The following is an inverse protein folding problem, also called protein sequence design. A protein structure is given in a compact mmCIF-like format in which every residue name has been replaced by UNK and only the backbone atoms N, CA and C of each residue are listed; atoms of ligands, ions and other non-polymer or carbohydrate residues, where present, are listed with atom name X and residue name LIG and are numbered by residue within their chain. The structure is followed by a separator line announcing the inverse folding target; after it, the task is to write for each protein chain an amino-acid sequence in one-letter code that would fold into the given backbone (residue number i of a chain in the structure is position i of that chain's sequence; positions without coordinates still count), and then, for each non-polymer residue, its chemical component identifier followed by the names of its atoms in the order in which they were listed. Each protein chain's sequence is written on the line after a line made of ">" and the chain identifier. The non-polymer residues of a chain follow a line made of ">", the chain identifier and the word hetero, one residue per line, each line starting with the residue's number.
data_IF_995171788425
#
_entry.id   IF_995171788425
#
_cell.length_a   1.000
_cell.length_b   1.000
_cell.length_c   1.000
_cell.angle_alpha   90.00
_cell.angle_beta   90.00
_cell.angle_gamma   90.00
#
_symmetry.space_group_name_H-M   'P 1'
#
loop_
_entity.id
_entity.type
_entity.pdbx_description
1 polymer ?
#
# COMPACT_ATOMS: atom_id res chain seq x y z
N UNK A 1 72.70 -12.42 17.30
CA UNK A 1 71.26 -12.53 17.78
C UNK A 1 70.63 -11.43 17.21
N UNK A 2 69.65 -11.92 16.46
CA UNK A 2 68.78 -11.08 15.45
C UNK A 2 66.87 -10.88 16.29
N UNK A 3 67.14 -9.51 16.48
CA UNK A 3 65.85 -9.52 17.65
C UNK A 3 64.64 -9.45 16.53
N UNK A 4 63.70 -9.89 15.79
CA UNK A 4 62.65 -9.96 15.11
C UNK A 4 61.59 -9.37 15.68
N UNK A 5 61.27 -7.69 15.59
CA UNK A 5 60.26 -7.59 16.22
C UNK A 5 59.06 -7.58 15.20
N UNK A 6 58.11 -8.42 15.56
CA UNK A 6 56.26 -8.83 15.51
C UNK A 6 55.79 -7.53 15.66
N UNK A 7 55.29 -7.25 14.75
CA UNK A 7 54.19 -6.30 14.53
C UNK A 7 53.07 -6.99 14.26
N UNK A 8 52.14 -6.90 15.22
CA UNK A 8 50.66 -7.43 14.83
C UNK A 8 49.82 -6.44 14.69
N UNK A 9 49.49 -6.37 13.01
CA UNK A 9 48.47 -5.92 12.74
C UNK A 9 46.93 -5.77 13.23
N UNK A 10 46.36 -4.78 13.81
CA UNK A 10 45.05 -4.51 14.12
C UNK A 10 44.27 -4.77 12.84
N UNK A 11 43.02 -5.45 13.26
CA UNK A 11 42.25 -5.66 12.11
C UNK A 11 41.91 -4.23 11.50
N UNK A 12 42.07 -3.70 10.58
CA UNK A 12 41.42 -2.34 10.05
C UNK A 12 40.09 -2.32 9.56
N UNK A 13 39.18 -1.93 10.06
CA UNK A 13 37.88 -1.88 10.27
C UNK A 13 37.42 -1.55 8.69
N UNK A 14 37.14 -2.20 8.18
CA UNK A 14 36.23 -1.85 6.56
C UNK A 14 35.67 -0.86 6.33
N UNK A 15 35.47 0.19 6.17
CA UNK A 15 35.23 1.24 5.62
C UNK A 15 35.73 1.97 4.62
N UNK A 16 35.52 1.38 3.23
CA UNK A 16 35.47 2.29 2.22
C UNK A 16 35.00 1.69 0.85
N UNK A 17 34.07 1.35 -0.03
CA UNK A 17 33.72 0.47 -0.88
C UNK A 17 34.28 -0.31 -2.20
N UNK A 18 34.40 -1.45 -2.56
CA UNK A 18 34.18 -1.97 -3.84
C UNK A 18 32.92 -1.06 -5.08
N UNK A 19 33.70 -0.54 -5.91
CA UNK A 19 32.18 0.20 -6.63
C UNK A 19 30.76 -1.16 -6.83
N UNK A 20 30.25 -1.08 -6.02
CA UNK A 20 29.08 -2.03 -6.11
C UNK A 20 28.00 -1.55 -7.08
N UNK A 21 27.02 -2.21 -7.53
CA UNK A 21 26.27 -2.02 -9.08
C UNK A 21 25.51 -0.46 -8.87
N UNK A 22 25.84 0.31 -10.05
CA UNK A 22 24.95 1.37 -9.33
C UNK A 22 23.99 2.08 -10.49
N UNK A 23 23.09 2.33 -10.29
CA UNK A 23 21.98 2.88 -11.91
C UNK A 23 21.51 4.24 -11.57
N UNK A 24 22.30 5.32 -12.54
CA UNK A 24 22.34 6.82 -12.33
C UNK A 24 22.77 7.52 -11.06
N UNK A 25 23.72 6.51 -10.77
CA UNK A 25 24.34 7.05 -9.39
C UNK A 25 23.65 6.96 -8.01
N UNK A 26 22.65 5.75 -7.92
CA UNK A 26 22.04 5.55 -7.35
C UNK A 26 22.78 4.37 -7.00
N UNK A 27 23.38 3.55 -5.50
CA UNK A 27 23.64 2.73 -5.58
C UNK A 27 22.38 1.29 -5.75
N UNK A 28 23.12 -0.39 -5.79
CA UNK A 28 22.46 -1.50 -6.43
C UNK A 28 22.32 -2.29 -4.62
N UNK A 29 21.58 -2.30 -4.13
CA UNK A 29 21.56 -3.60 -3.06
C UNK A 29 20.52 -4.07 -3.33
N UNK A 30 21.38 -5.75 -2.71
CA UNK A 30 20.30 -7.37 -2.10
C UNK A 30 19.43 -7.26 -1.36
N UNK A 31 19.59 -6.54 -0.23
CA UNK A 31 19.03 -6.28 0.87
C UNK A 31 19.59 -5.17 1.37
N UNK A 32 18.32 -4.87 2.40
CA UNK A 32 18.10 -3.37 3.53
C UNK A 32 18.44 -3.80 4.59
N UNK A 33 19.25 -3.00 5.43
CA UNK A 33 19.58 -3.00 6.77
C UNK A 33 19.62 -1.68 7.47
N UNK A 34 18.12 -1.04 7.56
CA UNK A 34 18.14 0.48 8.06
C UNK A 34 19.50 0.30 9.58
N UNK A 35 19.45 -0.57 9.85
CA UNK A 35 20.46 -0.30 11.68
C UNK A 35 21.80 0.48 10.88
N UNK A 36 22.68 -0.15 9.57
CA UNK A 36 23.90 0.16 9.54
C UNK A 36 23.97 1.26 8.60
N UNK A 37 22.87 2.58 8.24
CA UNK A 37 22.35 3.14 7.49
C UNK A 37 22.92 4.67 8.46
N UNK A 38 23.59 5.24 7.84
CA UNK A 38 24.03 6.81 8.16
C UNK A 38 22.41 8.13 8.74
N UNK A 39 22.11 8.78 9.53
CA UNK A 39 21.61 9.47 9.67
C UNK A 39 21.41 10.66 7.75
N UNK A 40 19.91 11.12 7.58
CA UNK A 40 20.27 11.82 6.46
C UNK A 40 19.16 10.92 5.39
N UNK A 41 19.58 11.64 4.10
CA UNK A 41 18.58 11.15 2.60
C UNK A 41 19.06 10.14 1.78
N UNK A 42 18.92 8.53 1.90
CA UNK A 42 19.72 7.77 1.23
C UNK A 42 18.92 7.32 -0.24
N UNK A 43 19.36 7.25 -1.24
CA UNK A 43 18.70 6.45 -2.78
C UNK A 43 19.25 5.15 -3.24
N UNK A 44 18.40 4.50 -3.20
CA UNK A 44 19.07 2.88 -3.27
C UNK A 44 17.96 2.39 -4.53
N UNK A 45 18.73 1.27 -5.40
CA UNK A 45 17.90 0.40 -6.00
C UNK A 45 17.88 -0.75 -5.42
N UNK A 46 16.71 -1.54 -4.89
CA UNK A 46 17.14 -2.82 -4.41
C UNK A 46 16.52 -4.07 -6.27
N UNK A 47 17.76 -4.58 -6.11
CA UNK A 47 17.78 -5.81 -7.09
C UNK A 47 16.84 -6.90 -6.48
N UNK A 48 15.95 -6.90 -7.20
CA UNK A 48 14.61 -7.71 -6.65
C UNK A 48 14.73 -9.15 -7.32
N UNK A 49 14.45 -9.27 -8.47
CA UNK A 49 15.09 -10.56 -9.17
C UNK A 49 15.43 -10.31 -10.81
N UNK A 50 15.04 -10.98 -11.57
CA UNK A 50 15.75 -11.27 -12.87
C UNK A 50 14.70 -11.69 -13.81
N UNK A 51 14.64 -10.61 -15.03
CA UNK A 51 13.64 -10.61 -15.93
C UNK A 51 13.44 -11.14 -17.09
N UNK A 52 13.10 -11.66 -18.23
CA UNK A 52 12.95 -12.87 -19.19
C UNK A 52 14.44 -12.91 -19.83
N UNK A 53 14.91 -11.41 -19.95
CA UNK A 53 16.03 -11.34 -20.89
C UNK A 53 17.75 -11.28 -19.98
N UNK A 54 17.32 -11.70 -18.49
CA UNK A 54 18.40 -11.61 -17.62
C UNK A 54 18.70 -10.47 -17.41
N UNK A 55 18.08 -8.89 -17.17
CA UNK A 55 18.16 -7.84 -16.75
C UNK A 55 17.46 -7.79 -15.54
N UNK A 56 18.01 -7.13 -14.43
CA UNK A 56 17.15 -6.82 -12.99
C UNK A 56 16.00 -6.05 -13.07
N UNK A 57 14.80 -6.85 -12.41
CA UNK A 57 14.36 -5.87 -11.90
C UNK A 57 14.26 -5.15 -10.83
N UNK A 58 14.11 -3.95 -10.49
CA UNK A 58 14.90 -2.68 -9.42
C UNK A 58 13.67 -1.86 -8.89
N UNK A 59 13.64 -1.92 -7.60
CA UNK A 59 12.59 -1.18 -7.14
C UNK A 59 13.68 -0.27 -5.83
N UNK A 60 12.87 1.30 -6.27
CA UNK A 60 13.48 2.42 -5.30
C UNK A 60 13.34 2.44 -4.28
N UNK A 61 13.84 2.41 -3.40
CA UNK A 61 14.30 2.42 -1.97
C UNK A 61 14.51 4.27 -1.62
N UNK A 62 14.23 4.31 -0.98
CA UNK A 62 14.52 5.97 0.02
C UNK A 62 14.19 5.98 1.18
N UNK A 63 15.51 5.68 1.95
CA UNK A 63 15.45 5.78 3.25
C UNK A 63 15.47 7.20 3.51
N UNK A 64 15.01 7.88 4.39
CA UNK A 64 15.08 8.81 5.55
C UNK A 64 15.51 8.59 7.08
N UNK A 65 16.84 8.81 7.23
CA UNK A 65 16.96 8.07 8.90
C UNK A 65 17.55 9.61 9.75
N UNK A 66 16.50 9.98 10.91
CA UNK A 66 16.20 11.28 11.38
C UNK A 66 17.94 11.11 12.39
N UNK A 67 18.45 12.14 13.09
CA UNK A 67 19.12 12.43 13.84
C UNK A 67 19.02 11.48 14.97
N UNK A 68 18.50 11.18 15.53
CA UNK A 68 17.61 10.42 16.80
C UNK A 68 17.25 9.12 16.56
N UNK A 69 17.60 8.45 17.51
CA UNK A 69 16.86 6.73 17.71
C UNK A 69 15.31 7.08 17.99
N UNK A 70 14.70 5.99 16.82
CA UNK A 70 13.24 6.04 17.14
C UNK A 70 12.22 5.00 16.37
N UNK A 71 11.02 4.61 15.76
CA UNK A 71 10.29 4.10 15.48
C UNK A 71 10.70 3.68 14.05
N UNK A 72 10.58 2.73 13.29
CA UNK A 72 10.99 2.30 11.42
C UNK A 72 9.88 2.25 11.04
N UNK A 73 9.52 3.49 10.16
CA UNK A 73 7.97 3.26 9.27
C UNK A 73 8.60 2.68 8.05
N UNK A 74 7.68 1.87 7.68
CA UNK A 74 7.63 1.52 5.97
C UNK A 74 6.55 2.14 5.06
N UNK A 75 6.70 3.03 4.52
CA UNK A 75 5.64 3.53 3.48
C UNK A 75 5.92 3.09 1.82
N UNK A 76 4.85 2.39 1.33
CA UNK A 76 5.43 1.39 0.28
C UNK A 76 4.13 2.91 -0.59
N UNK A 77 4.00 2.24 -2.29
CA UNK A 77 3.02 2.59 -3.04
C UNK A 77 3.64 1.91 -4.21
N UNK A 78 2.13 1.34 -4.91
CA UNK A 78 2.50 0.75 -6.41
C UNK A 78 2.72 -0.60 -6.63
N UNK A 79 2.29 -1.19 -5.23
CA UNK A 79 2.26 -2.73 -5.75
C UNK A 79 1.00 -3.21 -6.87
N UNK A 80 0.52 -2.19 -7.10
CA UNK A 80 -0.45 -2.80 -8.15
C UNK A 80 0.22 -1.56 -8.99
N UNK A 81 0.21 -1.71 -10.24
CA UNK A 81 1.03 -0.66 -11.26
C UNK A 81 0.02 0.52 -11.98
N UNK A 82 -1.02 0.33 -11.87
CA UNK A 82 -1.47 1.34 -12.11
C UNK A 82 -2.44 2.72 -11.32
N UNK A 83 -1.97 1.82 -10.05
CA UNK A 83 -2.09 2.97 -8.62
C UNK A 83 -0.93 4.26 -8.33
N UNK A 84 -1.27 5.50 -8.90
CA UNK A 84 0.03 6.36 -9.15
C UNK A 84 -0.14 7.62 -7.44
N UNK A 85 -1.21 7.76 -7.08
CA UNK A 85 -1.35 8.87 -5.99
C UNK A 85 -0.29 8.55 -4.83
N UNK A 86 -0.13 7.63 -4.59
CA UNK A 86 0.81 7.29 -3.39
C UNK A 86 2.19 7.59 -3.45
N UNK A 87 2.48 7.42 -4.86
CA UNK A 87 4.21 7.70 -5.32
C UNK A 87 3.83 9.18 -5.19
N UNK A 88 3.15 10.08 -5.59
CA UNK A 88 3.11 11.69 -5.41
C UNK A 88 3.66 11.69 -4.01
N UNK A 89 2.44 11.10 -2.68
CA UNK A 89 3.06 10.92 -1.41
C UNK A 89 3.96 10.97 -0.97
N UNK A 90 4.78 10.08 -1.26
CA UNK A 90 5.82 9.76 -0.78
C UNK A 90 6.88 10.66 -1.82
N UNK A 91 6.60 11.53 -2.87
CA UNK A 91 7.83 12.13 -2.91
C UNK A 91 7.53 13.07 -2.53
N UNK A 92 6.33 13.97 -2.01
CA UNK A 92 6.06 15.17 -1.47
C UNK A 92 6.67 15.03 0.11
N UNK A 93 6.57 13.73 0.10
CA UNK A 93 6.68 13.87 2.07
C UNK A 93 8.05 13.41 1.97
N UNK A 94 8.78 12.60 1.41
CA UNK A 94 10.04 12.79 1.32
C UNK A 94 11.04 14.12 1.31
N UNK A 95 10.48 15.14 0.23
CA UNK A 95 11.03 16.15 -0.07
C UNK A 95 11.01 17.00 1.10
N UNK A 96 9.93 17.37 2.06
CA UNK A 96 9.47 17.81 2.59
C UNK A 96 9.69 17.25 4.43
N UNK A 97 10.72 16.43 4.59
CA UNK A 97 11.25 15.66 5.55
C UNK A 97 12.77 16.59 6.04
N UNK A 98 12.58 17.08 6.97
CA UNK A 98 14.60 17.38 7.45
C UNK A 98 14.80 16.04 8.34
N UNK A 99 15.71 15.56 8.05
CA UNK A 99 16.09 13.90 8.80
C UNK A 99 17.18 15.05 10.37
N UNK A 100 17.28 16.01 10.48
CA UNK A 100 18.16 16.51 11.79
C UNK A 100 16.71 16.74 13.01
N UNK A 101 15.43 17.05 12.19
CA UNK A 101 14.44 17.14 12.75
C UNK A 101 13.42 16.27 13.42
N UNK A 102 14.51 14.99 12.84
CA UNK A 102 13.14 13.48 12.55
C UNK A 102 13.86 12.50 14.05
N UNK A 103 13.29 11.78 14.18
CA UNK A 103 13.45 10.67 15.05
C UNK A 103 13.22 9.55 14.37
N UNK A 104 13.69 8.26 14.56
CA UNK A 104 13.65 6.65 13.70
C UNK A 104 14.27 7.12 12.21
N UNK A 105 13.06 6.31 11.25
CA UNK A 105 13.43 6.23 10.45
C UNK A 105 12.66 5.60 9.17
N UNK A 106 12.41 6.11 8.18
CA UNK A 106 11.02 6.00 7.05
C UNK A 106 12.03 5.31 5.91
N UNK A 107 11.18 5.07 5.46
CA UNK A 107 11.56 3.76 4.73
C UNK A 107 10.70 3.64 3.39
N UNK A 108 10.77 4.35 2.39
CA UNK A 108 10.25 4.94 1.32
C UNK A 108 10.52 4.47 -0.20
N UNK A 109 9.19 3.42 -0.41
CA UNK A 109 9.62 2.88 -1.76
C UNK A 109 8.36 3.30 -2.87
N UNK A 110 8.24 4.28 -3.40
CA UNK A 110 7.54 4.83 -4.56
C UNK A 110 7.50 3.97 -5.88
N UNK A 111 7.08 2.85 -5.77
CA UNK A 111 6.54 1.60 -6.64
C UNK A 111 7.58 0.13 -6.53
N UNK A 112 6.79 -0.35 -5.80
CA UNK A 112 6.54 -2.24 -5.04
C UNK A 112 7.37 -2.89 -6.24
N UNK A 113 6.15 -2.61 -7.71
CA UNK A 113 6.29 -3.42 -8.95
C UNK A 113 6.27 -3.25 -9.52
N UNK A 114 7.63 -3.20 -9.92
CA UNK A 114 8.34 -2.51 -11.21
C UNK A 114 7.97 -3.12 -12.65
N UNK A 115 7.46 -4.20 -13.00
CA UNK A 115 6.89 -4.82 -14.11
C UNK A 115 5.67 -4.21 -14.55
N UNK A 116 4.39 -4.31 -13.18
CA UNK A 116 3.16 -4.14 -13.20
C UNK A 116 3.60 -2.33 -13.50
N UNK A 117 4.13 -1.49 -13.31
CA UNK A 117 4.12 -0.07 -13.14
C UNK A 117 4.80 0.66 -15.02
N UNK A 118 6.00 -0.34 -15.30
CA UNK A 118 6.36 -0.28 -16.65
C UNK A 118 4.84 -0.81 -17.92
N UNK A 119 4.03 -1.67 -17.33
CA UNK A 119 3.10 -1.80 -17.99
C UNK A 119 1.50 -1.43 -17.83
N UNK A 120 1.12 -0.59 -17.47
CA UNK A 120 0.54 0.26 -16.49
C UNK A 120 -0.78 -0.64 -15.76
N UNK A 121 -0.35 -2.31 -15.56
CA UNK A 121 -1.26 -3.14 -14.68
C UNK A 121 -1.11 -3.17 -13.40
N UNK A 122 -2.27 -3.71 -13.02
CA UNK A 122 -2.66 -3.69 -12.02
C UNK A 122 -1.45 -5.12 -11.10
N UNK A 123 -1.26 -6.01 -11.88
CA UNK A 123 -0.65 -7.18 -11.88
C UNK A 123 1.30 -7.43 -11.75
N UNK A 124 1.82 -8.18 -11.52
CA UNK A 124 2.64 -8.95 -11.77
C UNK A 124 3.05 -8.70 -13.30
N UNK A 125 3.30 -8.04 -14.53
CA UNK A 125 3.38 -8.34 -15.75
C UNK A 125 4.51 -8.33 -16.57
N UNK A 126 5.52 -9.56 -15.81
CA UNK A 126 6.69 -9.63 -16.37
C UNK A 126 6.91 -10.46 -17.93
N UNK A 127 5.81 -10.55 -18.93
CA UNK A 127 6.13 -11.34 -20.14
C UNK A 127 5.40 -11.87 -21.00
N UNK A 128 4.93 -12.45 -21.88
CA UNK A 128 4.21 -11.73 -23.35
C UNK A 128 3.06 -12.58 -23.33
N UNK A 129 1.94 -12.62 -22.44
CA UNK A 129 0.50 -12.75 -22.56
C UNK A 129 -0.48 -11.78 -21.68
N UNK A 130 0.42 -10.60 -21.70
CA UNK A 130 -0.38 -9.71 -20.44
C UNK A 130 -1.18 -10.44 -19.50
N UNK A 131 -0.86 -11.06 -18.90
CA UNK A 131 -1.58 -11.52 -17.64
C UNK A 131 -0.64 -12.01 -16.51
N UNK A 132 -0.91 -11.11 -15.45
CA UNK A 132 -0.05 -11.26 -14.18
C UNK A 132 -0.56 -11.63 -12.75
N UNK A 133 0.50 -12.35 -12.00
CA UNK A 133 0.02 -12.44 -10.66
C UNK A 133 -0.12 -11.02 -9.79
N UNK A 134 -1.26 -11.22 -9.07
CA UNK A 134 -1.37 -10.03 -8.03
C UNK A 134 -0.57 -10.02 -6.55
N UNK A 135 0.59 -9.38 -6.82
CA UNK A 135 1.51 -9.77 -5.87
C UNK A 135 1.17 -9.10 -4.50
N UNK A 136 -0.16 -8.71 -4.43
CA UNK A 136 -0.83 -8.11 -3.02
C UNK A 136 -1.65 -9.53 -2.76
N UNK A 137 -1.26 -10.32 -3.29
CA UNK A 137 -1.71 -11.71 -2.91
C UNK A 137 -1.38 -12.85 -2.92
N UNK A 138 0.18 -12.20 -2.20
CA UNK A 138 1.39 -13.67 -2.62
C UNK A 138 2.57 -12.82 -1.68
N UNK A 139 2.37 -11.77 -0.90
CA UNK A 139 3.54 -11.48 0.32
C UNK A 139 2.98 -12.68 1.29
N UNK A 140 4.46 -13.02 1.76
CA UNK A 140 4.61 -14.33 2.66
C UNK A 140 3.95 -14.06 3.74
N UNK A 141 2.90 -14.75 4.55
CA UNK A 141 2.86 -14.52 6.13
C UNK A 141 3.91 -15.07 7.06
N UNK A 142 4.42 -15.96 6.75
CA UNK A 142 5.90 -16.60 8.01
C UNK A 142 6.79 -15.44 7.56
N UNK A 143 7.58 -14.75 8.46
CA UNK A 143 8.74 -13.95 8.74
C UNK A 143 9.98 -14.46 8.47
N UNK A 144 10.06 -15.80 8.07
CA UNK A 144 11.50 -16.45 8.51
C UNK A 144 11.43 -17.15 6.65
N UNK A 145 10.09 -16.60 6.07
CA UNK A 145 10.44 -17.15 4.64
C UNK A 145 11.66 -16.52 3.74
N UNK A 146 12.35 -17.36 3.36
CA UNK A 146 13.55 -16.58 2.84
C UNK A 146 13.40 -17.41 1.14
N UNK A 147 14.23 -17.32 0.02
CA UNK A 147 14.90 -17.39 -1.30
C UNK A 147 13.95 -17.04 -2.08
N UNK A 148 13.49 -18.72 -2.85
CA UNK A 148 13.73 -18.47 -4.43
C UNK A 148 12.97 -19.43 -4.96
N UNK A 149 11.76 -19.84 -4.03
CA UNK A 149 11.21 -20.89 -4.65
C UNK A 149 9.86 -20.14 -5.18
N UNK A 150 8.49 -20.61 -5.99
CA UNK A 150 7.54 -20.52 -6.72
C UNK A 150 7.93 -19.95 -8.04
N UNK A 151 6.77 -19.17 -8.71
CA UNK A 151 6.99 -18.10 -9.78
C UNK A 151 7.59 -17.10 -9.84
N UNK A 152 8.02 -16.70 -10.67
CA UNK A 152 8.74 -15.08 -11.16
C UNK A 152 8.09 -13.85 -10.02
N UNK A 153 6.37 -14.12 -10.06
CA UNK A 153 5.85 -12.88 -8.53
C UNK A 153 5.67 -13.24 -7.48
N UNK A 154 6.02 -14.96 -7.14
CA UNK A 154 6.28 -15.27 -5.70
C UNK A 154 7.52 -14.93 -5.49
N UNK A 155 8.51 -15.39 -6.01
CA UNK A 155 9.86 -15.05 -5.89
C UNK A 155 10.10 -13.51 -5.56
N UNK A 156 9.82 -12.61 -6.26
CA UNK A 156 9.80 -11.52 -6.18
C UNK A 156 9.26 -10.93 -4.62
N UNK A 157 7.67 -11.01 -4.47
CA UNK A 157 7.21 -11.04 -3.21
C UNK A 157 7.85 -11.79 -2.05
N UNK A 158 8.46 -12.80 -2.18
CA UNK A 158 9.23 -13.17 -1.20
C UNK A 158 10.67 -12.75 -0.72
N UNK A 159 11.15 -11.94 -1.63
CA UNK A 159 12.26 -11.06 -1.66
C UNK A 159 11.91 -9.52 -1.55
N UNK A 160 10.72 -8.94 -1.78
CA UNK A 160 10.43 -7.93 -0.91
C UNK A 160 10.16 -7.76 0.22
N UNK A 161 9.46 -8.88 0.63
CA UNK A 161 9.63 -9.66 2.37
C UNK A 161 10.48 -9.77 3.29
N UNK A 162 11.59 -10.42 2.65
CA UNK A 162 12.45 -10.89 3.79
C UNK A 162 13.85 -10.06 3.42
N UNK A 163 13.69 -9.06 2.53
CA UNK A 163 14.81 -7.98 2.27
C UNK A 163 14.63 -6.84 2.50
N UNK A 164 13.79 -6.37 2.85
CA UNK A 164 13.22 -5.08 3.27
C UNK A 164 12.00 -5.08 4.17
N UNK A 165 11.15 -5.81 4.09
CA UNK A 165 9.89 -5.75 5.10
C UNK A 165 10.09 -6.22 5.93
N UNK A 166 10.43 -7.54 6.55
CA UNK A 166 11.25 -7.90 8.04
C UNK A 166 11.97 -7.55 8.31
N UNK A 167 12.51 -7.47 10.04
CA UNK A 167 13.81 -6.78 10.04
C UNK A 167 14.10 -5.16 10.34
N UNK A 168 13.10 -4.74 9.24
CA UNK A 168 13.24 -3.12 9.10
C UNK A 168 12.10 -2.00 9.50
N UNK A 169 10.87 -2.85 10.48
CA UNK A 169 9.81 -2.22 10.24
C UNK A 169 8.85 -2.57 11.77
N UNK A 170 8.80 -1.39 12.07
CA UNK A 170 7.83 -1.40 13.12
C UNK A 170 6.41 -1.08 12.75
N UNK A 171 6.21 -0.45 12.19
CA UNK A 171 4.65 0.14 11.54
C UNK A 171 4.63 0.07 10.08
N UNK A 172 3.75 0.21 9.15
CA UNK A 172 3.46 0.61 7.86
C UNK A 172 2.11 0.96 7.64
N UNK A 173 2.43 1.84 6.54
CA UNK A 173 1.33 2.08 5.34
C UNK A 173 1.64 1.87 4.14
N UNK A 174 0.61 0.79 3.53
CA UNK A 174 0.69 0.72 1.71
C UNK A 174 -0.61 1.84 1.31
N UNK A 175 0.40 1.97 0.39
CA UNK A 175 -0.72 3.17 -0.56
C UNK A 175 -1.39 2.70 -1.80
N UNK A 176 -2.82 2.74 -1.82
CA UNK A 176 -3.75 2.16 -2.95
C UNK A 176 -3.77 3.60 -3.49
N UNK A 177 -5.15 3.03 -4.69
CA UNK A 177 -5.94 3.92 -5.00
C UNK A 177 -7.39 2.67 -5.49
N UNK A 178 -7.71 3.09 -6.38
CA UNK A 178 -8.84 1.95 -6.97
C UNK A 178 -7.84 1.74 -8.02
N UNK A 179 -7.94 0.53 -8.58
CA UNK A 179 -7.20 0.15 -10.23
C UNK A 179 -7.74 1.13 -11.32
N UNK A 180 -7.56 1.30 -12.52
CA UNK A 180 -8.25 1.31 -13.82
C UNK A 180 -9.33 0.88 -13.74
N UNK A 181 -10.39 1.80 -14.16
CA UNK A 181 -11.75 1.70 -14.39
C UNK A 181 -12.54 2.02 -13.02
N UNK A 182 -12.03 2.15 -11.54
CA UNK A 182 -12.96 2.54 -10.57
C UNK A 182 -12.32 3.66 -9.85
N UNK A 183 -12.47 4.15 -9.10
CA UNK A 183 -12.65 4.85 -8.05
C UNK A 183 -12.81 4.67 -6.24
N UNK A 184 -12.31 5.45 -5.34
CA UNK A 184 -12.41 5.61 -4.15
C UNK A 184 -11.87 6.87 -3.53
N UNK A 185 -13.23 7.01 -2.13
CA UNK A 185 -12.68 8.39 -1.55
C UNK A 185 -11.53 7.75 -0.66
N UNK A 186 -11.00 8.86 0.30
CA UNK A 186 -9.86 8.61 1.09
C UNK A 186 -10.40 7.35 2.00
N UNK A 187 -10.13 6.34 1.82
CA UNK A 187 -10.34 5.19 2.64
C UNK A 187 -9.43 4.21 3.05
N UNK A 188 -9.52 3.43 4.16
CA UNK A 188 -8.84 2.70 5.10
C UNK A 188 -8.97 1.32 5.16
N UNK A 189 -8.30 0.30 5.40
CA UNK A 189 -8.36 -0.84 5.54
C UNK A 189 -7.95 -1.16 6.75
N UNK A 190 -8.33 -2.12 7.76
CA UNK A 190 -8.24 -1.84 9.48
C UNK A 190 -8.64 -3.28 9.79
N UNK A 191 -7.67 -4.65 9.89
CA UNK A 191 -7.78 -6.27 10.16
C UNK A 191 -7.87 -5.76 11.77
N UNK A 192 -6.65 -4.65 12.73
CA UNK A 192 -6.33 -5.03 14.13
C UNK A 192 -6.50 -3.80 15.59
N UNK A 193 -6.65 -3.94 16.27
CA UNK A 193 -7.16 -2.92 17.15
C UNK A 193 -6.02 -1.77 17.26
N UNK A 194 -4.82 -2.38 17.11
CA UNK A 194 -3.40 -1.95 17.43
C UNK A 194 -3.42 -0.91 15.80
N UNK A 195 -3.31 -1.54 15.08
CA UNK A 195 -3.34 -0.34 13.70
C UNK A 195 -4.67 -0.13 13.01
N UNK A 196 -6.07 0.43 13.60
CA UNK A 196 -6.52 1.10 13.68
C UNK A 196 -6.38 2.69 14.43
N UNK A 197 -5.49 2.45 14.92
CA UNK A 197 -4.93 3.51 15.64
C UNK A 197 -4.23 4.66 14.13
N UNK A 198 -3.35 4.07 13.74
CA UNK A 198 -3.08 4.40 12.22
C UNK A 198 -3.93 4.79 11.97
N UNK A 199 -4.99 3.98 11.38
CA UNK A 199 -6.55 4.73 10.41
C UNK A 199 -6.97 5.94 10.73
N UNK A 200 -7.39 6.29 12.08
CA UNK A 200 -8.21 7.02 12.66
C UNK A 200 -7.21 8.35 12.15
N UNK A 201 -5.62 8.54 12.45
CA UNK A 201 -4.91 9.58 12.35
C UNK A 201 -4.51 9.97 10.56
N UNK A 202 -4.77 8.72 9.76
CA UNK A 202 -4.85 9.19 8.42
C UNK A 202 -6.04 10.52 8.45
N UNK A 203 -6.71 10.25 8.62
CA UNK A 203 -8.31 11.13 8.59
C UNK A 203 -8.51 10.74 7.53
N UNK A 204 -9.24 9.26 7.15
CA UNK A 204 -9.82 9.26 5.91
C UNK A 204 -11.32 9.24 6.17
N UNK A 205 -11.93 9.49 4.20
CA UNK A 205 -13.51 9.40 4.65
C UNK A 205 -14.04 8.22 5.65
N UNK A 206 -13.72 6.97 5.08
CA UNK A 206 -14.45 5.74 5.92
C UNK A 206 -12.98 4.93 5.79
N UNK A 207 -13.42 4.13 7.39
CA UNK A 207 -12.60 3.11 7.99
C UNK A 207 -13.39 1.37 7.66
N UNK A 208 -12.95 0.72 6.71
CA UNK A 208 -13.37 -0.55 6.65
C UNK A 208 -12.65 -1.22 8.00
N UNK A 209 -13.48 -2.01 8.20
CA UNK A 209 -12.96 -3.06 9.53
C UNK A 209 -13.00 -4.37 9.45
N UNK A 210 -11.87 -4.93 9.09
CA UNK A 210 -12.99 -6.69 7.82
C UNK A 210 -11.40 -7.75 8.80
N UNK A 211 -11.66 -8.63 8.67
CA UNK A 211 -10.63 -9.67 9.06
C UNK A 211 -9.44 -10.02 8.07
N UNK A 212 -8.95 -8.90 7.16
CA UNK A 212 -7.87 -8.62 6.45
C UNK A 212 -7.84 -10.08 5.15
N UNK A 213 -6.99 -9.68 4.53
CA UNK A 213 -6.75 -10.78 3.30
C UNK A 213 -5.37 -11.37 3.21
N UNK A 214 -5.83 -12.72 3.02
CA UNK A 214 -4.13 -13.74 3.13
C UNK A 214 -3.27 -13.13 1.85
N UNK A 215 -1.83 -12.87 2.17
CA UNK A 215 -0.88 -12.30 1.29
C UNK A 215 -0.68 -10.86 1.16
N UNK A 216 -2.03 -9.83 1.19
CA UNK A 216 -2.18 -8.42 1.30
C UNK A 216 -0.69 -8.07 2.54
N UNK A 217 0.16 -7.26 1.90
CA UNK A 217 1.19 -6.46 2.79
C UNK A 217 1.11 -6.31 4.24
N UNK A 218 -0.20 -5.06 4.58
CA UNK A 218 -0.79 -5.28 5.62
C UNK A 218 -1.52 -5.96 6.25
N UNK A 219 -2.24 -6.90 6.28
CA UNK A 219 -2.17 -7.92 6.29
C UNK A 219 -1.27 -8.84 7.29
N UNK A 220 -0.26 -9.61 6.49
CA UNK A 220 0.76 -10.07 6.37
C UNK A 220 1.68 -9.78 7.48
N UNK A 221 1.88 -8.09 7.58
CA UNK A 221 2.36 -7.13 8.73
C UNK A 221 1.71 -7.39 9.97
N UNK A 222 0.96 -7.29 10.27
CA UNK A 222 -0.65 -7.43 11.16
C UNK A 222 -0.66 -8.74 12.11
N UNK A 223 -0.41 -10.17 10.89
CA UNK A 223 0.26 -11.37 11.62
C UNK A 223 1.22 -11.65 11.98
N UNK A 224 2.60 -10.28 11.87
CA UNK A 224 3.94 -10.53 12.49
C UNK A 224 3.47 -9.48 13.90
N UNK A 225 2.65 -8.88 14.04
CA UNK A 225 2.76 -8.21 15.06
C UNK A 225 3.24 -6.46 14.55
N UNK A 226 3.43 -6.53 13.60
CA UNK A 226 3.94 -5.07 13.21
C UNK A 226 2.07 -4.48 12.38
N UNK A 227 1.61 -2.91 13.17
CA UNK A 227 0.63 -2.50 13.08
C UNK A 227 1.13 -1.98 11.30
N UNK A 228 -0.42 -2.24 10.62
CA UNK A 228 -0.34 -1.61 9.34
C UNK A 228 -1.68 -1.81 8.32
N UNK A 229 -1.80 -0.84 7.93
CA UNK A 229 -3.65 -0.65 7.04
C UNK A 229 -3.21 -0.39 5.60
N UNK A 230 -3.70 -0.37 4.35
CA UNK A 230 -3.94 -0.11 3.18
C UNK A 230 -4.48 0.78 3.14
N UNK A 231 -3.90 2.12 2.53
CA UNK A 231 -4.72 3.62 2.36
C UNK A 231 -4.63 3.87 0.98
N UNK A 232 -6.85 3.98 0.50
CA UNK A 232 -6.57 4.17 -0.71
C UNK A 232 -6.92 5.94 -0.61
N UNK A 233 -6.37 5.99 -2.10
CA UNK A 233 -5.87 7.55 -2.18
C UNK A 233 -6.97 8.05 -4.06
N UNK A 234 -8.12 7.55 -4.03
CA UNK A 234 -8.33 8.46 -5.02
C UNK A 234 -8.70 7.33 -6.20
N UNK A 235 -8.51 7.37 -7.50
CA UNK A 235 -8.51 6.33 -8.84
C UNK A 235 -7.61 6.70 -9.61
N UNK A 236 -7.13 5.31 -9.98
CA UNK A 236 -6.12 4.90 -11.03
C UNK A 236 -5.18 6.19 -11.93
N UNK A 237 -4.02 5.87 -12.66
CA UNK A 237 -3.76 6.41 -13.49
C UNK A 237 -3.92 8.02 -13.51
N UNK A 238 -4.10 9.00 -12.47
CA UNK A 238 -3.84 10.40 -12.32
C UNK A 238 -3.30 10.88 -10.96
N UNK A 239 -2.41 11.83 -10.72
CA UNK A 239 -2.17 12.38 -9.71
C UNK A 239 -3.12 13.40 -9.63
N UNK A 240 -3.75 13.39 -9.01
CA UNK A 240 -4.85 13.83 -8.24
C UNK A 240 -3.96 14.77 -6.80
N UNK A 241 -4.29 16.02 -7.12
CA UNK A 241 -3.58 16.95 -6.13
C UNK A 241 -3.91 17.69 -4.69
N UNK A 242 -5.39 16.32 -4.70
CA UNK A 242 -6.36 17.13 -3.29
C UNK A 242 -6.04 15.70 -2.63
N UNK A 243 -6.15 14.68 -3.56
CA UNK A 243 -5.96 12.67 -2.28
C UNK A 243 -4.56 13.02 -2.11
N UNK A 244 -3.53 13.78 -2.92
CA UNK A 244 -2.18 13.62 -2.77
C UNK A 244 -1.80 14.58 -1.76
N UNK A 245 -2.48 15.98 -1.37
CA UNK A 245 -1.91 16.68 -0.44
C UNK A 245 -2.94 15.92 1.01
N UNK A 246 -3.91 15.36 0.58
CA UNK A 246 -4.97 14.69 1.97
C UNK A 246 -3.60 13.08 2.42
N UNK A 247 -3.21 12.44 1.43
CA UNK A 247 -2.34 11.57 2.17
C UNK A 247 -1.26 12.11 2.57
N UNK A 248 -0.60 13.26 2.14
CA UNK A 248 0.46 13.69 2.91
C UNK A 248 0.30 13.75 3.99
N UNK A 249 -0.80 14.57 4.70
CA UNK A 249 -1.28 15.14 5.62
C UNK A 249 -1.24 14.38 6.86
N UNK A 250 -2.69 13.06 6.50
CA UNK A 250 -2.85 11.78 7.37
C UNK A 250 -1.08 10.71 7.54
N UNK A 251 -0.66 11.32 6.63
CA UNK A 251 0.77 10.35 6.89
C UNK A 251 2.18 10.75 7.61
N UNK A 252 1.84 12.01 7.77
CA UNK A 252 2.42 13.17 8.69
C UNK A 252 1.75 13.01 10.37
N UNK A 253 0.34 13.15 10.48
CA UNK A 253 -0.08 13.08 11.59
C UNK A 253 0.13 11.18 12.38
N UNK A 254 0.49 10.53 11.55
CA UNK A 254 0.71 8.86 11.82
C UNK A 254 2.20 9.52 12.10
N UNK A 255 2.95 9.69 11.76
CA UNK A 255 4.54 9.92 12.34
C UNK A 255 5.06 11.24 12.95
N UNK A 256 3.25 12.03 13.30
CA UNK A 256 3.76 12.45 14.83
C UNK A 256 3.18 11.88 15.77
N UNK A 257 1.72 11.43 16.18
CA UNK A 257 1.54 10.16 16.50
C UNK A 257 2.39 9.43 16.95
N UNK A 258 3.48 8.65 16.26
CA UNK A 258 4.41 8.24 16.74
C UNK A 258 5.65 8.39 16.83
N UNK A 259 5.87 9.42 17.30
CA UNK A 259 7.01 11.04 17.96
C UNK A 259 8.07 10.58 17.09
N UNK A 260 7.89 10.36 15.63
CA UNK A 260 9.11 10.75 14.60
C UNK A 260 8.86 12.00 14.04
N UNK A 261 8.02 13.04 14.31
CA UNK A 261 7.95 14.17 13.78
C UNK A 261 7.81 15.21 15.22
N UNK A 262 8.11 15.86 15.46
CA UNK A 262 7.35 17.05 16.77
C UNK A 262 6.41 17.88 15.98
N UNK A 263 5.21 18.45 16.89
CA UNK A 263 4.31 19.12 16.79
C UNK A 263 2.79 18.73 17.10
N UNK A 264 1.79 18.75 16.41
CA UNK A 264 0.42 18.42 16.38
C UNK A 264 -0.47 17.89 15.25
N UNK A 265 -0.81 16.59 15.18
CA UNK A 265 -1.45 16.04 13.71
C UNK A 265 -2.93 17.56 13.77
N UNK A 266 -2.76 17.49 12.26
CA UNK A 266 -3.66 18.31 11.52
C UNK A 266 -4.93 17.51 11.38
N UNK A 267 -6.14 17.44 12.48
CA UNK A 267 -7.51 16.90 12.46
C UNK A 267 -8.38 17.61 11.73
N UNK A 268 -8.14 18.48 11.07
CA UNK A 268 -9.00 19.17 10.31
C UNK A 268 -10.30 18.52 9.78
N UNK A 269 -9.93 17.39 8.91
CA UNK A 269 -10.28 16.30 8.30
C UNK A 269 -11.35 15.64 9.17
N UNK A 270 -13.10 15.53 9.29
CA UNK A 270 -13.72 14.61 9.71
C UNK A 270 -13.07 13.57 10.40
N UNK A 271 -14.38 12.99 11.20
CA UNK A 271 -13.96 11.64 11.70
C UNK A 271 -14.52 10.84 11.00
N UNK A 272 -13.91 9.51 10.59
CA UNK A 272 -14.57 8.41 9.57
C UNK A 272 -15.44 7.92 9.54
N UNK A 273 -16.04 7.71 8.20
CA UNK A 273 -17.30 6.83 9.01
C UNK A 273 -16.63 5.13 8.90
N UNK A 274 -17.26 4.20 10.23
CA UNK A 274 -16.88 2.87 10.28
C UNK A 274 -17.70 2.25 9.95
N UNK A 275 -17.01 1.23 8.67
CA UNK A 275 -18.00 0.03 8.38
C UNK A 275 -17.41 -1.16 8.38
N UNK A 276 -17.99 -2.11 9.00
CA UNK A 276 -17.39 -3.68 8.76
C UNK A 276 -18.18 -4.32 7.96
N UNK A 277 -19.45 -4.35 6.85
CA UNK A 277 -20.27 -4.28 5.69
C UNK A 277 -19.47 -3.51 5.02
N UNK A 278 -18.95 -4.37 3.33
CA UNK A 278 -19.07 -4.35 1.98
C UNK A 278 -19.73 -5.38 1.17
N UNK A 279 -20.93 -4.04 0.31
CA UNK A 279 -21.87 -5.08 -0.51
C UNK A 279 -21.74 -4.22 -1.67
N UNK A 280 -21.10 -4.67 -2.56
CA UNK A 280 -21.08 -4.38 -4.25
C UNK A 280 -22.35 -4.61 -4.86
N UNK A 281 -23.25 -3.92 -5.76
CA UNK A 281 -23.99 -3.87 -6.42
C UNK A 281 -23.62 -4.11 -7.60
N UNK A 282 -23.75 -4.66 -8.44
CA UNK A 282 -22.77 -5.32 -9.14
C UNK A 282 -24.04 -5.52 -10.56
N UNK A 283 -23.73 -4.83 -12.03
CA UNK A 283 -24.38 -5.11 -13.10
C UNK A 283 -24.88 -6.59 -13.59
N UNK A 284 -26.17 -6.61 -13.81
CA UNK A 284 -27.15 -8.01 -14.34
C UNK A 284 -26.50 -8.29 -15.34
N UNK A 285 -26.24 -7.59 -16.51
CA UNK A 285 -25.83 -7.23 -17.70
C UNK A 285 -24.89 -6.29 -18.17
N UNK A 286 -24.25 -7.04 -19.52
CA UNK A 286 -23.89 -5.96 -20.13
C UNK A 286 -23.91 -4.74 -20.44
N UNK A 287 -23.54 -3.84 -20.84
CA UNK A 287 -23.67 -2.27 -21.12
C UNK A 287 -23.32 -1.06 -20.67
N UNK A 288 -23.88 -0.06 -20.56
CA UNK A 288 -23.27 1.47 -20.35
C UNK A 288 -23.84 1.72 -19.41
N UNK A 289 -23.10 1.77 -18.16
CA UNK A 289 -23.26 2.11 -16.61
C UNK A 289 -23.68 3.60 -16.34
N UNK A 290 -24.47 4.11 -16.31
CA UNK A 290 -24.64 5.60 -15.72
C UNK A 290 -24.74 5.73 -14.24
N UNK A 291 -23.83 5.99 -13.54
CA UNK A 291 -23.81 6.07 -12.13
C UNK A 291 -24.73 7.56 -12.00
N UNK A 292 -25.76 7.52 -10.70
CA UNK A 292 -26.51 8.60 -10.00
C UNK A 292 -26.26 8.93 -8.83
N UNK A 293 -25.47 8.51 -8.09
CA UNK A 293 -24.25 8.40 -6.81
C UNK A 293 -23.00 9.04 -6.90
N UNK A 294 -22.32 9.73 -5.93
CA UNK A 294 -21.17 9.70 -5.93
C UNK A 294 -20.21 9.68 -4.56
N UNK A 295 -19.23 9.62 -4.22
CA UNK A 295 -18.29 8.72 -3.32
C UNK A 295 -18.69 9.98 -2.27
N UNK A 296 -18.69 8.98 -0.83
CA UNK A 296 -19.34 9.47 -0.03
C UNK A 296 -20.60 9.79 0.34
N UNK A 297 -21.31 9.76 -0.44
CA UNK A 297 -22.86 9.55 -0.96
C UNK A 297 -23.27 9.14 0.26
N UNK A 298 -24.10 9.08 1.23
CA UNK A 298 -25.20 8.32 1.80
C UNK A 298 -26.19 8.04 1.09
N UNK A 299 -26.68 6.81 0.86
CA UNK A 299 -28.08 5.90 0.27
C UNK A 299 -28.79 5.22 1.16
N UNK A 300 -29.85 5.67 0.82
CA UNK A 300 -31.13 4.72 1.46
C UNK A 300 -31.35 3.59 0.14
N UNK A 301 -31.70 2.23 0.91
CA UNK A 301 -32.81 1.02 0.27
C UNK A 301 -33.66 1.66 -0.50
N UNK A 302 -33.23 0.90 -1.53
CA UNK A 302 -34.48 1.29 -2.83
C UNK A 302 -33.89 2.58 -3.70
N UNK A 303 -32.68 3.62 -3.16
CA UNK A 303 -32.45 4.81 -3.81
C UNK A 303 -31.41 3.99 -5.28
N UNK A 304 -31.79 4.60 -6.75
CA UNK A 304 -31.13 4.82 -7.74
C UNK A 304 -29.74 4.88 -7.83
N UNK A 305 -29.19 4.07 -7.68
CA UNK A 305 -27.39 3.96 -8.00
C UNK A 305 -26.79 3.82 -9.40
N UNK A 306 -27.30 3.60 -10.27
CA UNK A 306 -27.07 3.43 -11.73
C UNK A 306 -27.61 3.16 -12.42
N UNK A 307 -27.97 3.47 -13.82
CA UNK A 307 -28.48 2.51 -14.77
C UNK A 307 -28.07 2.39 -15.76
N UNK A 308 -28.14 1.18 -16.66
CA UNK A 308 -27.15 0.31 -17.32
C UNK A 308 -28.10 0.37 -18.91
N UNK A 309 -27.73 1.27 -20.00
CA UNK A 309 -28.52 1.34 -21.28
C UNK A 309 -27.65 -0.11 -21.89
N UNK A 310 -28.47 -0.03 -23.43
CA UNK A 310 -28.35 -0.85 -24.49
C UNK A 310 -27.13 0.44 -25.55
N UNK A 311 -26.35 -0.45 -26.50
CA UNK A 311 -25.69 0.67 -27.38
C UNK A 311 -26.90 1.45 -28.12
N UNK A 312 -28.19 1.33 -27.90
CA UNK A 312 -29.47 2.17 -28.46
C UNK A 312 -29.70 3.10 -27.37
N UNK A 313 -29.24 3.42 -26.61
CA UNK A 313 -29.56 4.06 -25.54
C UNK A 313 -30.76 3.92 -24.62
N UNK A 314 -31.48 2.67 -24.61
CA UNK A 314 -32.45 1.86 -23.61
C UNK A 314 -32.31 1.53 -22.78
N UNK A 315 -32.71 1.74 -21.44
CA UNK A 315 -32.37 1.08 -20.30
C UNK A 315 -32.90 -0.51 -20.44
N UNK A 316 -31.73 -0.84 -19.50
CA UNK A 316 -31.83 -2.54 -19.65
C UNK A 316 -31.74 -3.06 -18.37
N UNK A 317 -31.13 -1.83 -17.27
CA UNK A 317 -30.89 -2.04 -15.94
C UNK A 317 -30.80 -1.22 -14.97
N UNK A 318 -31.60 -1.21 -13.74
CA UNK A 318 -31.54 0.11 -12.93
C UNK A 318 -31.09 -0.93 -11.54
N UNK A 319 -29.91 -0.13 -11.19
CA UNK A 319 -29.27 -0.85 -10.07
C UNK A 319 -29.60 -0.15 -8.63
N UNK A 320 -30.89 -0.43 -7.72
CA UNK A 320 -30.48 0.30 -6.57
C UNK A 320 -29.88 -0.20 -5.35
N UNK A 321 -30.05 0.23 -4.22
CA UNK A 321 -28.81 0.06 -3.01
C UNK A 321 -30.25 -0.98 -2.46
N UNK A 322 -29.59 -1.97 -2.09
CA UNK A 322 -29.73 -3.09 -1.70
C UNK A 322 -30.27 -2.96 0.54
N UNK A 323 -29.54 -1.81 0.64
CA UNK A 323 -29.66 -1.61 2.08
C UNK A 323 -29.13 0.19 1.88
N UNK A 324 -29.48 0.59 3.38
CA UNK A 324 -28.75 2.17 4.17
C UNK A 324 -27.75 1.81 4.05
N UNK A 325 -26.54 2.94 3.84
CA UNK A 325 -25.25 2.97 3.01
C UNK A 325 -24.44 3.72 2.91
N UNK A 326 -22.86 4.03 2.81
CA UNK A 326 -22.49 5.02 2.26
C UNK A 326 -21.33 4.28 1.15
N UNK A 327 -21.66 5.31 0.27
CA UNK A 327 -21.09 5.22 -1.36
C UNK A 327 -19.81 5.16 -0.82
N UNK A 328 -18.56 3.85 -0.70
CA UNK A 328 -17.64 3.90 -0.72
C UNK A 328 -16.64 3.57 -1.74
N UNK A 329 -17.12 3.42 -2.93
CA UNK A 329 -16.84 3.03 -4.29
C UNK A 329 -17.22 3.14 -5.27
N UNK A 330 -16.78 3.42 -6.81
CA UNK A 330 -17.48 3.57 -7.84
C UNK A 330 -16.80 2.40 -8.95
N UNK A 331 -17.56 2.00 -9.78
CA UNK A 331 -17.36 1.95 -10.65
C UNK A 331 -17.24 3.00 -12.57
N UNK A 332 -16.09 3.89 -12.78
CA UNK A 332 -16.38 4.67 -13.31
C UNK A 332 -15.71 4.29 -14.25
N UNK A 333 -15.34 3.20 -15.18
CA UNK A 333 -15.69 3.43 -16.45
C UNK A 333 -16.73 2.57 -16.78
N UNK A 334 -17.55 3.26 -18.07
CA UNK A 334 -19.13 3.02 -18.14
C UNK A 334 -19.37 1.75 -18.55
N UNK A 335 -18.33 0.78 -19.20
CA UNK A 335 -18.72 -0.46 -19.56
C UNK A 335 -18.30 -1.50 -18.46
N UNK A 336 -19.12 -2.01 -18.53
CA UNK A 336 -19.75 -3.09 -17.65
C UNK A 336 -19.91 -4.34 -18.34
N UNK A 337 -20.13 -5.39 -17.97
CA UNK A 337 -19.84 -7.08 -17.80
C UNK A 337 -21.23 -7.43 -17.13
N UNK A 338 -21.74 -8.56 -17.02
CA UNK A 338 -22.45 -9.09 -16.25
C UNK A 338 -21.31 -9.93 -15.05
N UNK A 339 -21.96 -9.06 -13.80
CA UNK A 339 -21.40 -9.58 -12.65
C UNK A 339 -19.98 -8.54 -12.29
N UNK A 340 -19.79 -7.68 -13.29
CA UNK A 340 -18.71 -6.43 -12.83
C UNK A 340 -19.89 -5.07 -11.47
N UNK A 341 -18.25 -5.27 -10.32
CA UNK A 341 -18.88 -4.13 -9.93
C UNK A 341 -19.20 -2.41 -9.82
N UNK A 342 -20.33 -1.89 -10.08
CA UNK A 342 -20.46 -0.79 -10.53
C UNK A 342 -20.36 0.26 -9.11
N UNK A 343 -21.35 -0.24 -8.28
CA UNK A 343 -21.38 0.45 -6.65
C UNK A 343 -20.78 -0.32 -5.29
N UNK A 344 -19.47 0.14 -4.67
CA UNK A 344 -19.49 -0.34 -3.63
C UNK A 344 -19.72 0.50 -2.94
N UNK A 345 -20.94 -0.38 -1.58
CA UNK A 345 -21.53 0.24 -0.17
C UNK A 345 -20.69 -0.58 0.70
N UNK A 346 -20.57 0.81 1.79
CA UNK A 346 -20.10 0.16 2.87
C UNK A 346 -20.95 0.64 4.28
N UNK A 347 -21.40 -0.54 5.18
CA UNK A 347 -22.55 0.33 6.02
C UNK A 347 -21.91 -0.75 7.44
N UNK A 348 -22.46 -0.86 8.75
CA UNK A 348 -22.17 -1.21 10.05
C UNK A 348 -23.23 -2.31 10.07
N UNK A 349 -23.01 -4.01 10.70
CA UNK A 349 -23.48 -4.49 11.22
C UNK A 349 -23.00 -5.38 12.70
N UNK A 350 -23.40 -4.58 13.54
CA UNK A 350 -23.19 -5.00 15.16
C UNK A 350 -23.19 -6.57 15.49
N UNK A 351 -23.76 -7.09 14.28
CA UNK A 351 -24.03 -8.70 15.09
C UNK A 351 -22.56 -9.38 14.53
N UNK A 352 -21.69 -8.82 13.41
CA UNK A 352 -19.94 -9.65 12.76
C UNK A 352 -19.40 -9.49 14.11
N UNK A 353 -18.26 -10.42 14.26
CA UNK A 353 -17.08 -10.36 14.74
C UNK A 353 -16.32 -8.88 15.13
N UNK A 354 -16.36 -8.96 13.96
CA UNK A 354 -15.32 -7.37 13.80
C UNK A 354 -16.07 -6.11 14.42
N UNK A 355 -15.54 -5.90 15.26
CA UNK A 355 -16.25 -4.52 16.08
C UNK A 355 -15.26 -2.93 15.78
N UNK A 356 -16.12 -2.02 16.74
CA UNK A 356 -16.00 -0.84 16.07
C UNK A 356 -14.10 -0.60 16.37
N UNK A 357 -13.79 -1.25 17.51
CA UNK A 357 -12.09 -0.80 18.03
C UNK A 357 -10.92 -1.99 17.00
N UNK A 358 -11.67 -2.89 16.11
CA UNK A 358 -11.22 -3.81 15.37
C UNK A 358 -11.06 -5.16 15.21
N UNK A 359 -10.86 -6.42 14.36
CA UNK A 359 -11.40 -7.30 14.53
C UNK A 359 -10.57 -8.09 15.37
N UNK A 360 -11.33 -9.06 16.23
CA UNK A 360 -10.88 -10.42 16.97
C UNK A 360 -9.74 -11.09 16.27
N UNK A 361 -8.51 -11.53 17.27
CA UNK A 361 -7.14 -12.51 16.62
C UNK A 361 -7.65 -13.30 16.39
N UNK A 362 -9.25 -14.10 16.39
CA UNK A 362 -9.29 -15.06 16.60
C UNK A 362 -10.09 -15.44 15.05
N UNK A 363 -10.39 -14.21 14.51
CA UNK A 363 -11.09 -14.31 12.81
C UNK A 363 -9.86 -14.09 12.07
N UNK A 364 -9.90 -15.51 11.64
CA UNK A 364 -8.67 -15.62 10.03
C UNK A 364 -8.91 -14.30 9.16
N UNK A 365 -7.70 -14.08 8.35
CA UNK A 365 -8.00 -13.65 7.37
C UNK A 365 -8.62 -14.49 5.91
N UNK A 366 -9.67 -13.47 4.94
CA UNK A 366 -9.62 -14.39 4.30
C UNK A 366 -9.04 -14.49 2.88
N UNK A 367 -8.85 -15.76 2.56
CA UNK A 367 -8.07 -15.84 1.50
C UNK A 367 -8.92 -15.67 0.11
N UNK A 368 -7.92 -14.76 -0.51
CA UNK A 368 -8.71 -14.37 -1.79
C UNK A 368 -9.10 -15.42 -2.53
N UNK A 369 -10.52 -15.40 -3.14
CA UNK A 369 -10.54 -15.99 -4.16
C UNK A 369 -9.73 -16.13 -5.69
#
# INVERSE_FOLDING_TARGET
>A
MLAVALFAALPTAVMAGEPGDRIDGSPVIEKLDVATMPPGKTRLWLRVDDNEIGQGYYVPIIVVKGAQPGPRFLLTAGIHGDELNGIGVIHQLVEGLDPAAMKGTLIAMPGLNAPGLRNSTRAFTGGHNGSGDNLNRLIPRDPHVQGDEGNAAQRYARRLWSRVFTGNTDFAIDLHTQSRGGAYPAYVFVATPVAKRIAMMLRPDSVYVNAGIDGAVEDMLNANAIPAVTYELGGAEVFDNAMIARGLRGVRNVMIDRGMLPGKPDIRDPEPFLGNVVTNVDSPRGGWAQLRVKLNQYVKKGDVLAIVTDPFGRTIATLTAPLDARVAGLGTDPRTQPGDMVVRLLSWDDSLPCKRDGCPSTVTPIKAR
#
